data_IF_402404074761
#
_entry.id   IF_402404074761
#
_cell.length_a   1.000
_cell.length_b   1.000
_cell.length_c   1.000
_cell.angle_alpha   90.00
_cell.angle_beta   90.00
_cell.angle_gamma   90.00
#
_symmetry.space_group_name_H-M   'P 1'
#
loop_
_entity.id
_entity.type
_entity.pdbx_description
1 polymer ?
#
# COMPACT_ATOMS: atom_id res chain seq x y z
N UNK A 1 38.00 5.79 -17.65
CA UNK A 1 36.83 4.72 -17.72
C UNK A 1 35.72 5.15 -17.63
N UNK A 2 34.55 5.16 -18.18
CA UNK A 2 33.36 6.19 -18.04
C UNK A 2 32.43 5.40 -18.17
N UNK A 3 31.77 4.33 -17.33
CA UNK A 3 30.87 3.85 -17.25
C UNK A 3 29.82 3.21 -16.19
N UNK A 4 29.49 3.67 -15.41
CA UNK A 4 29.02 3.42 -14.30
C UNK A 4 27.18 4.75 -14.29
N UNK A 5 26.92 5.14 -15.44
CA UNK A 5 25.59 6.46 -14.88
C UNK A 5 24.78 5.60 -16.04
N UNK A 6 24.50 4.61 -16.12
CA UNK A 6 22.84 3.80 -16.65
C UNK A 6 21.91 3.16 -16.15
N UNK A 7 21.68 2.81 -14.57
CA UNK A 7 21.02 2.17 -14.02
C UNK A 7 19.56 2.80 -13.44
N UNK A 8 19.40 3.65 -13.58
CA UNK A 8 18.11 4.38 -13.02
C UNK A 8 16.82 4.90 -13.82
N UNK A 9 15.96 3.74 -14.76
CA UNK A 9 14.95 3.89 -15.57
C UNK A 9 13.84 2.91 -15.57
N UNK A 10 13.30 2.96 -14.58
CA UNK A 10 12.41 1.83 -13.88
C UNK A 10 11.25 2.63 -13.94
N UNK A 11 10.03 2.58 -14.68
CA UNK A 11 9.35 3.85 -15.22
C UNK A 11 7.96 4.34 -15.33
N UNK A 12 7.09 3.02 -15.66
CA UNK A 12 5.71 3.58 -15.55
C UNK A 12 5.22 2.32 -15.55
N UNK A 13 5.72 1.32 -14.78
CA UNK A 13 4.82 0.68 -13.36
C UNK A 13 4.42 1.06 -12.54
N UNK A 14 4.59 2.38 -12.24
CA UNK A 14 4.42 3.21 -11.01
C UNK A 14 2.56 3.09 -11.20
N UNK A 15 2.27 3.54 -12.34
CA UNK A 15 0.56 3.50 -12.44
C UNK A 15 0.24 1.65 -11.87
N UNK A 16 0.91 1.01 -12.53
CA UNK A 16 0.87 -0.32 -12.43
C UNK A 16 1.05 -0.68 -10.57
N UNK A 17 1.65 -0.49 -9.86
CA UNK A 17 2.03 -0.40 -8.92
C UNK A 17 1.59 0.75 -7.95
N UNK A 18 1.27 1.74 -7.95
CA UNK A 18 0.83 2.29 -7.04
C UNK A 18 -0.83 1.81 -7.15
N UNK A 19 -1.07 1.08 -8.29
CA UNK A 19 -2.78 0.43 -8.27
C UNK A 19 -2.30 -1.37 -8.58
N UNK A 20 -0.85 -1.55 -7.88
CA UNK A 20 -0.55 -3.58 -7.94
C UNK A 20 0.01 -3.58 -6.43
N UNK A 21 0.61 -2.50 -6.50
CA UNK A 21 1.80 -2.69 -4.44
C UNK A 21 0.78 -2.85 -3.74
N UNK A 22 -0.57 -2.13 -3.54
CA UNK A 22 -1.05 -2.86 -2.80
C UNK A 22 -1.92 -4.44 -3.11
N UNK A 23 -1.88 -4.90 -4.58
CA UNK A 23 -2.11 -6.29 -4.53
C UNK A 23 -1.06 -7.66 -4.75
N UNK A 24 -0.04 -7.24 -4.81
CA UNK A 24 1.08 -8.01 -4.99
C UNK A 24 2.39 -8.11 -3.90
N UNK A 25 2.54 -6.75 -3.37
CA UNK A 25 3.74 -6.14 -2.91
C UNK A 25 3.42 -5.96 -1.04
N UNK A 26 2.46 -7.04 -0.97
CA UNK A 26 1.98 -7.16 0.68
C UNK A 26 1.51 -8.29 1.32
N UNK A 27 2.53 -9.41 1.00
CA UNK A 27 2.32 -10.69 1.42
C UNK A 27 3.35 -10.40 2.66
N UNK A 28 3.35 -10.89 3.66
CA UNK A 28 4.18 -11.47 5.31
C UNK A 28 5.24 -12.33 4.67
N UNK A 29 6.28 -12.49 4.57
CA UNK A 29 7.38 -13.15 4.03
C UNK A 29 7.34 -13.99 5.63
N UNK A 30 7.22 -15.74 5.69
CA UNK A 30 7.59 -16.38 6.58
C UNK A 30 9.33 -16.33 6.56
N UNK A 31 9.65 -16.50 8.15
CA UNK A 31 11.11 -16.27 8.72
C UNK A 31 11.57 -17.87 8.23
N UNK A 32 11.87 -17.81 6.80
CA UNK A 32 12.62 -18.99 6.31
C UNK A 32 14.17 -19.11 7.07
N UNK A 33 14.19 -20.09 8.65
CA UNK A 33 15.44 -20.54 9.11
C UNK A 33 16.00 -21.27 8.40
N UNK A 34 17.71 -20.69 8.14
CA UNK A 34 18.51 -21.08 7.09
C UNK A 34 18.70 -20.81 5.74
N UNK A 35 19.56 -20.02 5.22
CA UNK A 35 20.83 -20.06 5.46
C UNK A 35 21.95 -19.14 4.91
N UNK A 36 22.85 -18.82 5.55
CA UNK A 36 24.00 -17.71 5.64
C UNK A 36 24.86 -18.02 4.18
N UNK A 37 24.38 -17.30 2.99
CA UNK A 37 25.11 -16.97 2.08
C UNK A 37 25.31 -15.07 1.69
N UNK A 38 26.81 -14.93 1.90
CA UNK A 38 27.40 -13.95 1.19
C UNK A 38 26.73 -12.44 1.96
N UNK A 39 27.03 -11.60 3.09
CA UNK A 39 27.02 -10.46 3.42
C UNK A 39 27.89 -9.53 2.65
N UNK A 40 28.57 -9.80 1.50
CA UNK A 40 29.21 -9.35 0.45
C UNK A 40 29.16 -8.21 -0.30
N UNK A 41 28.14 -7.84 -0.85
CA UNK A 41 27.79 -6.97 -1.86
C UNK A 41 26.59 -6.06 -1.77
N UNK A 42 25.86 -6.26 -0.90
CA UNK A 42 24.62 -5.20 -0.32
C UNK A 42 25.18 -3.71 -0.04
N UNK A 43 26.41 -3.70 0.32
CA UNK A 43 26.78 -2.62 1.54
C UNK A 43 27.59 -2.04 0.20
N UNK A 44 28.77 -2.19 -0.78
CA UNK A 44 29.23 -1.56 -1.66
C UNK A 44 27.96 -1.01 -3.08
N UNK A 45 27.02 -1.45 -2.72
CA UNK A 45 25.93 -0.62 -3.63
C UNK A 45 25.00 0.49 -3.03
N UNK A 46 25.43 0.60 -1.79
CA UNK A 46 24.83 1.46 -0.65
C UNK A 46 25.25 2.76 -0.58
N UNK A 47 26.63 2.49 -0.78
CA UNK A 47 28.11 3.24 -0.70
C UNK A 47 28.08 3.90 -1.78
N UNK A 48 27.70 3.34 -2.71
CA UNK A 48 28.05 4.19 -4.21
C UNK A 48 26.92 5.12 -4.79
N UNK A 49 25.75 5.04 -3.60
CA UNK A 49 24.45 5.72 -4.29
C UNK A 49 24.24 6.73 -3.27
N UNK A 50 24.75 6.78 -1.92
CA UNK A 50 24.92 7.87 -1.00
C UNK A 50 25.69 8.67 -0.92
N UNK A 51 26.75 9.00 -2.00
CA UNK A 51 27.60 9.83 -1.99
C UNK A 51 27.93 11.07 -3.17
N UNK A 52 26.47 11.72 -4.11
CA UNK A 52 26.21 12.11 -4.60
C UNK A 52 25.69 12.59 -5.03
N UNK A 53 24.65 14.06 -4.16
CA UNK A 53 23.26 15.12 -4.13
C UNK A 53 23.40 15.87 -3.58
N UNK A 54 23.77 17.33 -3.59
CA UNK A 54 23.54 18.24 -3.05
C UNK A 54 22.02 18.76 -3.39
N UNK A 55 21.58 19.20 -2.40
CA UNK A 55 19.93 19.96 -2.19
C UNK A 55 19.12 20.19 -3.49
N UNK A 56 18.28 19.67 -3.56
CA UNK A 56 16.75 19.62 -3.71
C UNK A 56 16.12 18.58 -4.04
N UNK A 57 15.02 18.22 -2.93
CA UNK A 57 13.89 17.48 -2.99
C UNK A 57 13.64 16.19 -4.27
N UNK A 58 14.38 15.41 -3.61
CA UNK A 58 14.01 14.27 -4.51
C UNK A 58 13.83 13.04 -3.28
N UNK A 59 12.65 11.92 -3.74
CA UNK A 59 12.06 11.55 -2.06
C UNK A 59 13.52 10.21 -2.45
N UNK A 60 13.72 9.62 -1.74
CA UNK A 60 14.58 8.55 -1.24
C UNK A 60 14.27 6.83 -1.31
N UNK A 61 14.69 6.21 -2.01
CA UNK A 61 14.11 4.79 -1.68
C UNK A 61 13.83 4.21 -0.03
N UNK A 62 14.47 5.04 0.76
CA UNK A 62 14.20 4.81 2.06
C UNK A 62 12.67 5.45 2.49
N UNK A 63 12.78 6.63 2.17
CA UNK A 63 11.34 7.25 2.14
C UNK A 63 10.31 6.54 1.97
N UNK A 64 10.32 5.76 0.42
CA UNK A 64 9.03 5.01 0.07
C UNK A 64 9.04 3.33 0.69
N UNK A 65 10.52 2.87 1.16
CA UNK A 65 10.19 1.85 2.36
C UNK A 65 9.43 2.00 3.48
N UNK A 66 9.85 3.35 3.68
CA UNK A 66 9.21 3.83 5.27
C UNK A 66 7.58 3.90 5.32
N UNK A 67 7.19 4.63 4.27
CA UNK A 67 5.80 4.83 3.22
C UNK A 67 5.19 3.35 3.67
N UNK A 68 5.90 2.41 2.42
CA UNK A 68 4.77 1.27 2.44
C UNK A 68 5.07 0.46 3.83
N UNK A 69 6.13 0.31 4.52
CA UNK A 69 6.15 0.00 6.11
C UNK A 69 4.92 0.58 7.04
N UNK A 70 4.79 1.63 6.77
CA UNK A 70 3.96 2.14 7.82
C UNK A 70 2.25 1.96 8.09
N UNK A 71 2.15 1.06 6.01
CA UNK A 71 0.61 0.22 6.96
C UNK A 71 0.28 -0.63 6.96
N UNK A 72 1.74 -1.43 7.15
CA UNK A 72 1.65 -2.96 7.32
C UNK A 72 1.51 -2.86 9.05
N UNK A 73 1.76 -2.31 9.96
CA UNK A 73 1.04 -2.51 11.28
C UNK A 73 -0.15 -2.40 11.28
N UNK A 74 -1.08 -1.71 10.37
CA UNK A 74 -2.80 -1.84 10.13
C UNK A 74 -2.90 -2.89 9.96
N UNK A 75 -2.67 -3.64 9.48
CA UNK A 75 -2.92 -5.28 8.83
C UNK A 75 -3.35 -5.99 10.19
N UNK A 76 -4.67 -6.50 10.24
CA UNK A 76 -4.72 -7.79 10.88
C UNK A 76 -4.47 -9.41 10.07
N UNK A 77 -4.05 -10.24 11.16
CA UNK A 77 -3.61 -11.71 10.57
C UNK A 77 -4.91 -12.25 9.32
N UNK A 78 -5.70 -12.50 9.50
CA UNK A 78 -6.79 -12.33 8.34
C UNK A 78 -6.46 -11.83 7.02
N UNK A 79 -5.99 -10.37 7.09
CA UNK A 79 -6.11 -9.38 6.18
C UNK A 79 -4.40 -10.07 5.75
N UNK A 80 -3.14 -10.15 6.35
CA UNK A 80 -2.03 -10.65 5.75
C UNK A 80 -2.26 -11.71 5.24
N UNK A 81 -3.26 -12.82 5.88
CA UNK A 81 -3.31 -13.91 5.21
C UNK A 81 -4.14 -14.27 3.79
N UNK A 82 -4.54 -12.64 3.44
CA UNK A 82 -5.51 -12.40 2.22
C UNK A 82 -4.65 -12.17 1.43
N UNK A 83 -3.54 -11.34 1.53
CA UNK A 83 -2.81 -10.72 0.68
C UNK A 83 -0.96 -11.57 0.31
N UNK A 84 -1.23 -12.46 1.05
CA UNK A 84 -0.33 -13.87 0.71
C UNK A 84 -0.75 -14.85 0.20
N UNK A 85 -2.49 -15.08 0.44
CA UNK A 85 -2.95 -15.81 -0.99
C UNK A 85 -3.36 -15.49 -2.30
N UNK A 86 -3.40 -14.31 -2.30
CA UNK A 86 -3.46 -13.13 -3.63
C UNK A 86 -2.05 -13.41 -4.37
N UNK A 87 -0.98 -13.75 -3.30
CA UNK A 87 0.00 -13.68 -3.81
C UNK A 87 0.58 -14.97 -4.46
N UNK A 88 0.03 -15.81 -3.83
CA UNK A 88 0.26 -17.29 -3.88
C UNK A 88 -0.78 -17.24 -5.55
N UNK A 89 -1.61 -16.80 -5.69
CA UNK A 89 -2.87 -16.75 -6.86
C UNK A 89 -1.70 -16.52 -7.72
N UNK A 90 -1.19 -15.02 -7.60
CA UNK A 90 -0.46 -14.57 -8.76
C UNK A 90 0.47 -15.02 -9.44
N UNK A 91 1.14 -16.07 -8.45
CA UNK A 91 2.32 -17.21 -9.16
C UNK A 91 1.68 -18.11 -9.50
N UNK A 92 0.42 -18.46 -9.05
CA UNK A 92 -0.14 -19.96 -10.05
C UNK A 92 -0.49 -19.29 -10.81
N UNK A 93 -0.73 -17.93 -11.32
CA UNK A 93 -1.28 -17.46 -12.71
C UNK A 93 -0.58 -16.52 -13.49
N UNK A 94 0.69 -16.81 -13.33
CA UNK A 94 2.31 -16.50 -13.95
C UNK A 94 2.26 -18.08 -14.36
N UNK A 95 2.19 -19.08 -13.85
CA UNK A 95 2.58 -20.52 -14.63
C UNK A 95 1.91 -21.07 -15.23
N UNK A 96 0.46 -20.79 -15.12
CA UNK A 96 -0.71 -21.24 -15.80
C UNK A 96 -0.90 -20.17 -17.59
N UNK A 97 -0.32 -18.96 -17.29
CA UNK A 97 -0.73 -18.40 -18.28
C UNK A 97 -2.05 -17.38 -18.17
N UNK A 98 -2.85 -17.25 -17.36
CA UNK A 98 -3.70 -16.35 -17.23
C UNK A 98 -3.49 -15.42 -16.81
N UNK A 99 -2.33 -15.05 -16.29
CA UNK A 99 -1.79 -13.55 -15.60
C UNK A 99 -1.68 -12.82 -17.34
N UNK A 100 -0.95 -13.64 -17.96
CA UNK A 100 -0.80 -13.06 -19.45
C UNK A 100 -1.85 -12.53 -20.72
N UNK A 101 -2.80 -13.72 -20.28
CA UNK A 101 -4.15 -12.88 -20.68
C UNK A 101 -4.90 -11.59 -20.03
N UNK A 102 -4.97 -11.96 -19.05
CA UNK A 102 -5.63 -10.13 -18.10
C UNK A 102 -4.42 -9.38 -18.41
N UNK A 103 -3.36 -9.41 -18.79
CA UNK A 103 -2.31 -8.69 -19.10
C UNK A 103 -2.64 -7.99 -20.34
N UNK A 104 -3.50 -8.16 -21.45
CA UNK A 104 -3.30 -8.66 -22.62
C UNK A 104 -3.32 -6.82 -23.33
N UNK A 105 -4.06 -6.03 -22.90
CA UNK A 105 -4.11 -4.72 -22.52
C UNK A 105 -3.22 -4.04 -22.83
N UNK A 106 -1.76 -4.01 -21.84
CA UNK A 106 -0.83 -3.36 -22.60
C UNK A 106 -0.05 -3.39 -23.44
N UNK A 107 -0.54 -4.38 -24.04
CA UNK A 107 0.07 -4.68 -25.36
C UNK A 107 -0.08 -3.95 -26.57
N UNK A 108 -0.26 -2.62 -26.79
CA UNK A 108 -0.65 -1.78 -27.42
C UNK A 108 0.29 -1.34 -28.98
N UNK A 109 -0.44 -1.19 -29.56
CA UNK A 109 1.01 -1.38 -31.08
C UNK A 109 2.03 -0.14 -30.78
N UNK A 110 1.71 0.74 -30.04
CA UNK A 110 2.69 1.39 -29.92
C UNK A 110 3.59 1.08 -28.98
N UNK A 111 3.50 0.38 -27.97
CA UNK A 111 4.61 -0.72 -26.96
C UNK A 111 5.08 -1.64 -28.21
N UNK A 112 4.41 -2.30 -28.50
CA UNK A 112 5.02 -3.07 -29.97
C UNK A 112 6.05 -2.37 -30.86
N UNK A 113 5.44 -1.35 -31.11
CA UNK A 113 6.75 -0.37 -32.32
C UNK A 113 8.04 -0.17 -30.96
N UNK A 114 7.74 0.28 -30.06
CA UNK A 114 9.04 0.85 -29.17
C UNK A 114 10.10 -0.58 -29.10
N UNK A 115 9.48 -1.64 -28.99
CA UNK A 115 10.02 -2.86 -28.70
C UNK A 115 10.66 -3.56 -30.29
N UNK A 116 9.69 -3.14 -31.31
CA UNK A 116 10.39 -3.62 -32.70
C UNK A 116 11.81 -2.64 -33.19
N UNK A 117 11.72 -1.34 -32.57
CA UNK A 117 12.60 -0.50 -32.81
C UNK A 117 14.10 -0.81 -32.38
N UNK A 118 13.62 -1.78 -31.25
CA UNK A 118 15.28 -2.37 -30.49
C UNK A 118 15.40 -4.20 -31.16
N UNK A 119 14.85 -4.45 -32.38
CA UNK A 119 14.65 -5.58 -33.44
C UNK A 119 14.11 -6.74 -32.08
N UNK A 120 13.13 -6.62 -31.27
CA UNK A 120 12.38 -7.13 -30.41
C UNK A 120 10.90 -7.53 -30.97
N UNK A 121 10.93 -9.14 -31.38
CA UNK A 121 9.58 -9.18 -31.66
C UNK A 121 8.36 -9.10 -30.39
N UNK A 122 7.00 -9.08 -31.00
CA UNK A 122 5.73 -8.72 -30.38
C UNK A 122 5.84 -10.20 -29.42
N UNK A 123 5.91 -11.19 -29.44
CA UNK A 123 5.91 -12.19 -28.62
C UNK A 123 6.86 -11.95 -27.45
N UNK A 124 8.11 -11.88 -27.79
CA UNK A 124 9.27 -11.45 -27.14
C UNK A 124 9.19 -10.00 -25.85
N UNK A 125 8.48 -9.29 -26.84
CA UNK A 125 7.70 -7.87 -25.73
C UNK A 125 6.74 -7.68 -25.18
N UNK A 126 5.84 -9.16 -25.20
CA UNK A 126 4.80 -9.75 -24.70
C UNK A 126 5.22 -10.27 -23.26
N UNK A 127 6.14 -11.19 -23.63
CA UNK A 127 7.37 -12.13 -22.43
C UNK A 127 8.03 -10.72 -21.41
N UNK A 128 8.27 -10.02 -21.96
CA UNK A 128 9.34 -8.65 -21.16
C UNK A 128 8.18 -7.83 -20.49
N UNK A 129 7.44 -7.33 -20.92
CA UNK A 129 5.69 -7.32 -19.86
C UNK A 129 5.76 -7.90 -19.20
N UNK A 130 5.35 -8.97 -19.12
CA UNK A 130 4.70 -10.13 -17.95
C UNK A 130 6.09 -9.85 -17.31
N UNK A 131 7.46 -10.73 -17.66
CA UNK A 131 7.95 -10.49 -15.84
C UNK A 131 8.52 -9.37 -15.68
N UNK A 132 8.09 -8.21 -16.45
CA UNK A 132 8.17 -6.99 -15.33
C UNK A 132 7.23 -7.02 -14.15
N UNK A 133 6.12 -7.42 -14.85
CA UNK A 133 4.51 -7.57 -13.85
C UNK A 133 5.05 -8.82 -12.80
N UNK A 134 5.85 -9.83 -13.04
CA UNK A 134 5.89 -11.16 -12.51
C UNK A 134 7.31 -10.63 -11.28
N UNK A 135 8.10 -9.48 -11.70
CA UNK A 135 8.89 -9.18 -10.50
C UNK A 135 8.56 -8.34 -9.61
N UNK A 136 7.31 -7.90 -9.34
CA UNK A 136 6.45 -7.13 -8.24
C UNK A 136 6.40 -8.11 -7.14
N UNK A 137 6.02 -9.53 -7.06
CA UNK A 137 6.32 -10.29 -6.48
C UNK A 137 7.55 -10.23 -5.16
N UNK A 138 8.35 -9.45 -5.59
CA UNK A 138 9.57 -9.88 -4.77
C UNK A 138 9.86 -8.49 -3.79
N UNK A 139 8.87 -7.41 -4.18
CA UNK A 139 8.82 -6.43 -3.18
C UNK A 139 7.57 -7.17 -2.25
N UNK A 140 7.84 -6.90 -1.00
CA UNK A 140 6.90 -7.10 -0.27
C UNK A 140 6.84 -6.69 1.40
N UNK A 141 5.88 -6.81 2.05
CA UNK A 141 6.07 -6.43 3.30
C UNK A 141 6.68 -7.40 3.96
N UNK A 142 7.93 -6.75 4.60
CA UNK A 142 8.78 -7.62 5.71
C UNK A 142 8.98 -6.59 6.80
N UNK A 143 9.41 -7.53 8.25
CA UNK A 143 9.78 -6.81 9.10
C UNK A 143 11.26 -5.90 9.15
N UNK A 144 11.81 -6.32 7.64
CA UNK A 144 12.91 -5.78 7.39
C UNK A 144 12.87 -4.65 6.52
N UNK A 145 12.98 -3.32 7.00
CA UNK A 145 13.14 -2.26 5.99
C UNK A 145 14.30 -2.89 4.58
N UNK A 146 15.84 -2.85 4.74
CA UNK A 146 16.55 -3.38 4.01
C UNK A 146 16.08 -4.67 2.87
N UNK A 147 15.07 -5.62 3.74
CA UNK A 147 14.90 -6.30 2.49
C UNK A 147 14.04 -6.04 1.66
N UNK A 148 12.87 -4.90 2.09
CA UNK A 148 12.34 -4.57 1.34
C UNK A 148 12.84 -3.63 -0.27
N UNK A 149 14.12 -2.54 0.74
CA UNK A 149 14.59 -1.86 -0.26
C UNK A 149 15.52 -2.30 -1.03
N UNK A 150 16.16 -3.78 -0.73
CA UNK A 150 17.14 -4.64 -1.82
C UNK A 150 15.85 -5.18 -2.77
N UNK A 151 14.97 -5.43 -2.65
CA UNK A 151 13.80 -5.78 -3.36
C UNK A 151 13.52 -4.75 -4.64
N UNK A 152 13.09 -3.55 -4.20
CA UNK A 152 12.99 -2.46 -4.89
C UNK A 152 14.09 -2.04 -5.60
N UNK A 153 15.70 -2.33 -5.45
CA UNK A 153 16.71 -2.24 -6.13
C UNK A 153 16.74 -3.08 -7.16
N UNK A 154 16.46 -4.74 -6.68
CA UNK A 154 16.93 -5.83 -7.20
C UNK A 154 15.21 -5.49 -8.48
N UNK A 155 14.34 -5.30 -8.49
CA UNK A 155 12.89 -4.63 -9.63
C UNK A 155 13.53 -4.10 -10.78
N UNK A 156 14.53 -3.03 -10.47
CA UNK A 156 14.72 -1.47 -10.77
C UNK A 156 15.54 -2.02 -11.76
N UNK A 157 16.89 -2.44 -11.25
CA UNK A 157 17.78 -3.05 -11.63
C UNK A 157 17.23 -4.57 -12.88
N UNK A 158 16.70 -5.26 -12.71
CA UNK A 158 16.18 -6.38 -13.45
C UNK A 158 15.71 -6.21 -14.67
N UNK A 159 14.22 -4.74 -14.75
CA UNK A 159 13.63 -4.41 -15.22
C UNK A 159 13.62 -3.04 -16.40
N UNK A 160 15.24 -2.93 -16.11
CA UNK A 160 15.38 -1.34 -16.48
C UNK A 160 15.36 -1.39 -17.70
N UNK A 161 15.63 -2.44 -18.47
CA UNK A 161 16.04 -2.32 -20.00
C UNK A 161 14.25 -2.38 -20.61
N UNK A 162 13.48 -3.28 -20.12
CA UNK A 162 11.95 -2.93 -20.58
C UNK A 162 11.63 -1.32 -20.75
N UNK A 163 11.81 -1.03 -19.47
CA UNK A 163 11.39 0.44 -19.41
C UNK A 163 12.11 1.35 -20.06
N UNK A 164 13.31 1.27 -19.97
CA UNK A 164 13.82 2.01 -21.43
C UNK A 164 13.57 2.10 -22.28
N UNK A 165 12.96 0.64 -22.56
CA UNK A 165 12.51 0.85 -24.03
C UNK A 165 11.24 1.08 -24.32
N UNK A 166 10.07 1.11 -23.11
CA UNK A 166 9.11 1.88 -23.09
C UNK A 166 9.13 3.22 -23.26
N UNK A 167 9.81 4.09 -22.28
CA UNK A 167 9.73 5.86 -21.96
C UNK A 167 10.96 5.97 -22.49
N UNK A 168 12.17 5.57 -22.72
CA UNK A 168 13.32 6.01 -23.37
C UNK A 168 14.34 6.31 -22.10
N UNK A 169 15.72 6.47 -22.84
CA UNK A 169 16.89 6.54 -21.49
C UNK A 169 16.34 7.82 -20.92
N UNK A 170 15.92 9.05 -21.05
CA UNK A 170 15.83 10.41 -20.88
C UNK A 170 15.11 10.01 -19.08
N UNK A 171 14.46 9.40 -18.92
CA UNK A 171 13.48 9.37 -17.72
C UNK A 171 14.30 9.13 -16.11
N UNK A 172 13.92 9.63 -15.06
CA UNK A 172 14.48 9.62 -13.86
C UNK A 172 13.84 8.89 -13.06
N UNK A 173 14.56 7.82 -12.46
CA UNK A 173 13.94 7.35 -10.99
C UNK A 173 13.50 8.55 -10.09
N UNK A 174 14.04 9.14 -9.17
CA UNK A 174 13.75 10.26 -8.42
C UNK A 174 12.53 10.88 -9.18
N UNK A 175 12.65 11.13 -9.97
CA UNK A 175 11.21 11.33 -10.49
C UNK A 175 9.78 10.76 -10.13
N UNK A 176 10.16 9.75 -10.39
CA UNK A 176 9.19 8.40 -10.00
C UNK A 176 8.69 8.58 -8.45
N UNK A 177 9.65 8.43 -8.03
CA UNK A 177 9.67 8.67 -6.53
C UNK A 177 8.61 9.41 -6.06
N UNK A 178 8.70 11.02 -6.56
CA UNK A 178 8.25 12.09 -6.11
C UNK A 178 6.61 12.03 -6.56
N UNK A 179 6.32 10.80 -7.98
CA UNK A 179 4.88 10.58 -8.66
C UNK A 179 4.49 10.08 -7.72
N UNK A 180 5.10 8.71 -6.58
CA UNK A 180 4.22 8.11 -6.03
C UNK A 180 3.65 8.82 -5.22
N UNK A 181 4.79 9.58 -3.98
CA UNK A 181 4.31 10.17 -2.96
C UNK A 181 3.40 11.29 -3.37
N UNK A 182 3.08 12.25 -3.98
CA UNK A 182 2.46 12.81 -4.51
C UNK A 182 1.49 12.32 -5.04
N UNK A 183 1.17 11.21 -5.56
CA UNK A 183 -0.30 10.65 -5.86
C UNK A 183 -0.62 9.82 -4.19
N UNK A 184 -0.21 9.23 -3.29
CA UNK A 184 -0.52 9.24 -1.73
C UNK A 184 -1.04 9.71 -1.85
N UNK A 185 -0.93 11.12 -1.42
CA UNK A 185 -0.67 12.42 -0.81
C UNK A 185 -2.19 13.02 -1.14
N UNK A 186 -2.37 12.95 -2.71
CA UNK A 186 -3.69 13.16 -3.08
C UNK A 186 -4.95 12.35 -3.22
N UNK A 187 -4.57 10.75 -3.13
CA UNK A 187 -5.20 9.64 -2.52
C UNK A 187 -5.58 9.89 -1.11
N UNK A 188 -4.83 10.16 0.09
CA UNK A 188 -5.36 10.87 1.66
C UNK A 188 -6.05 11.36 1.43
N UNK A 189 -6.29 12.85 -0.01
CA UNK A 189 -7.30 13.88 0.17
C UNK A 189 -8.37 13.19 -0.42
N UNK A 190 -8.15 12.98 -1.39
CA UNK A 190 -9.75 12.20 -2.24
C UNK A 190 -10.44 11.01 -0.69
N UNK A 191 -9.18 10.28 -0.18
CA UNK A 191 -10.55 9.68 1.25
C UNK A 191 -10.84 10.22 2.04
N UNK A 192 -10.24 11.44 2.41
CA UNK A 192 -10.56 12.74 3.41
C UNK A 192 -11.38 13.41 2.74
N UNK A 193 -12.12 13.91 1.48
CA UNK A 193 -13.14 13.80 1.06
C UNK A 193 -14.58 13.27 0.84
N UNK A 194 -14.23 11.82 1.00
CA UNK A 194 -15.26 10.80 1.22
C UNK A 194 -15.81 10.65 2.22
N UNK A 195 -14.90 10.72 3.07
CA UNK A 195 -14.93 10.39 4.93
C UNK A 195 -15.36 12.22 5.18
N UNK A 196 -15.41 13.16 4.66
CA UNK A 196 -15.83 14.70 5.25
C UNK A 196 -17.26 14.66 4.38
N UNK A 197 -17.79 14.14 2.90
CA UNK A 197 -18.70 13.93 2.70
C UNK A 197 -19.31 12.98 3.40
N UNK A 198 -19.43 11.56 4.11
CA UNK A 198 -19.97 10.96 4.74
C UNK A 198 -19.34 10.34 6.06
N UNK A 199 -19.45 10.54 7.06
CA UNK A 199 -18.30 10.20 8.12
C UNK A 199 -19.00 8.73 8.27
N UNK A 200 -20.20 8.25 7.71
CA UNK A 200 -20.48 6.38 7.88
C UNK A 200 -19.67 5.87 6.98
N UNK A 201 -19.24 6.43 6.02
CA UNK A 201 -18.45 5.85 4.67
C UNK A 201 -17.41 5.10 5.16
N UNK A 202 -16.14 5.46 6.77
CA UNK A 202 -15.51 4.71 7.46
C UNK A 202 -15.90 3.48 7.91
N UNK A 203 -17.67 3.33 7.91
CA UNK A 203 -18.37 2.29 8.47
C UNK A 203 -18.91 1.43 7.36
N UNK A 204 -18.76 1.58 6.17
CA UNK A 204 -19.12 1.53 4.63
C UNK A 204 -17.68 0.80 4.49
N UNK A 205 -16.62 1.23 4.63
CA UNK A 205 -15.01 1.04 4.38
C UNK A 205 -14.87 -0.79 5.02
N UNK A 206 -15.11 -0.94 6.31
CA UNK A 206 -15.31 -2.34 6.79
C UNK A 206 -16.11 -3.39 6.54
N UNK A 207 -17.65 -2.97 6.13
CA UNK A 207 -18.35 -3.74 5.52
C UNK A 207 -19.43 -3.67 4.71
N UNK A 208 -19.17 -2.71 3.64
CA UNK A 208 -19.13 -2.83 2.34
C UNK A 208 -18.74 -4.58 1.60
N UNK A 209 -19.53 -5.02 0.88
CA UNK A 209 -18.98 -5.91 -0.46
C UNK A 209 -17.71 -5.74 -0.92
N UNK A 210 -16.82 -6.61 -0.51
CA UNK A 210 -15.59 -5.84 -0.89
C UNK A 210 -15.36 -5.35 -2.53
N UNK A 211 -16.07 -5.55 -3.27
CA UNK A 211 -16.48 -5.26 -4.31
C UNK A 211 -16.84 -3.62 -4.17
N UNK A 212 -17.54 -2.97 -3.74
CA UNK A 212 -18.25 -2.02 -3.41
C UNK A 212 -17.06 -0.85 -3.31
N UNK A 213 -16.47 -1.84 -1.67
CA UNK A 213 -14.75 -0.93 -1.06
C UNK A 213 -14.26 -0.61 -2.39
N UNK A 214 -13.47 -1.97 -3.16
CA UNK A 214 -13.04 -1.82 -4.61
C UNK A 214 -13.23 -0.70 -5.21
N UNK A 215 -14.32 -0.65 -5.09
CA UNK A 215 -14.77 0.54 -6.58
C UNK A 215 -13.89 1.77 -6.50
N UNK A 216 -15.03 1.76 -4.95
CA UNK A 216 -14.49 3.65 -4.47
C UNK A 216 -12.85 3.64 -4.09
N UNK A 217 -12.02 2.79 -4.18
CA UNK A 217 -10.59 3.32 -3.48
C UNK A 217 -10.03 3.34 -4.83
N UNK A 218 -10.65 2.20 -5.95
CA UNK A 218 -9.87 2.31 -7.08
C UNK A 218 -10.45 4.13 -8.06
N UNK A 219 -11.47 4.17 -7.70
CA UNK A 219 -12.21 5.67 -8.42
C UNK A 219 -11.39 6.58 -7.43
N UNK A 220 -10.63 6.66 -5.95
CA UNK A 220 -10.05 7.62 -5.81
C UNK A 220 -8.65 7.81 -6.19
N UNK A 221 -8.05 6.34 -6.12
CA UNK A 221 -6.38 6.56 -6.79
C UNK A 221 -6.55 6.33 -8.20
N UNK A 222 -7.58 6.61 -9.10
CA UNK A 222 -8.11 7.06 -10.01
C UNK A 222 -7.80 8.59 -10.47
N UNK A 223 -8.96 9.34 -9.73
CA UNK A 223 -8.91 10.66 -9.54
C UNK A 223 -7.61 11.01 -9.09
N UNK A 224 -6.87 10.64 -8.03
CA UNK A 224 -5.47 11.06 -7.79
C UNK A 224 -4.03 10.83 -8.65
N UNK A 225 -4.28 10.05 -9.28
CA UNK A 225 -3.14 9.91 -10.61
C UNK A 225 -3.69 11.13 -11.70
N UNK A 226 -5.48 11.32 -11.88
CA UNK A 226 -5.01 12.32 -12.56
C UNK A 226 -4.89 13.72 -12.15
N UNK A 227 -5.55 13.85 -11.11
CA UNK A 227 -5.08 14.98 -10.11
C UNK A 227 -3.45 15.54 -10.37
N UNK A 228 -2.80 14.22 -9.94
CA UNK A 228 -1.35 14.75 -10.10
C UNK A 228 -0.54 14.81 -11.39
N UNK A 229 -1.42 14.22 -12.49
CA UNK A 229 -0.55 13.83 -13.63
C UNK A 229 -1.36 15.16 -14.96
N UNK A 230 -2.76 15.40 -14.93
CA UNK A 230 -3.67 16.23 -15.48
C UNK A 230 -2.78 17.42 -15.77
N UNK A 231 -2.56 18.22 -14.74
CA UNK A 231 -2.24 19.41 -14.57
C UNK A 231 -0.68 20.26 -15.59
N UNK A 232 -1.23 20.71 -17.16
CA UNK A 232 -0.45 20.69 -17.50
C UNK A 232 1.37 21.39 -17.07
N UNK A 233 1.17 22.38 -15.79
CA UNK A 233 2.26 22.83 -15.39
C UNK A 233 2.52 22.10 -13.99
N UNK A 234 1.89 20.86 -13.82
CA UNK A 234 2.50 19.53 -12.71
C UNK A 234 3.81 19.35 -13.18
N UNK A 235 4.92 19.09 -12.78
CA UNK A 235 5.87 18.22 -12.40
C UNK A 235 6.02 17.16 -12.79
N UNK A 236 4.70 16.38 -12.87
CA UNK A 236 4.24 14.98 -13.16
C UNK A 236 3.34 14.89 -14.17
N UNK A 237 3.61 16.29 -15.12
CA UNK A 237 2.58 16.00 -16.78
C UNK A 237 3.45 15.12 -17.24
N UNK A 238 5.01 15.24 -17.17
CA UNK A 238 5.36 14.26 -17.95
C UNK A 238 5.19 13.13 -18.10
N UNK A 239 4.13 12.16 -17.27
CA UNK A 239 4.33 10.41 -16.89
C UNK A 239 2.37 10.65 -17.84
N UNK A 240 2.29 11.35 -18.51
CA UNK A 240 0.78 11.36 -18.80
C UNK A 240 1.11 11.52 -20.28
N UNK A 241 2.36 12.07 -20.75
CA UNK A 241 2.68 12.15 -21.58
C UNK A 241 3.57 10.88 -22.40
N UNK A 242 4.33 10.35 -21.31
CA UNK A 242 5.10 9.41 -21.85
C UNK A 242 4.61 7.74 -22.01
N UNK A 243 3.01 8.10 -20.98
CA UNK A 243 2.04 6.84 -21.11
C UNK A 243 1.22 6.63 -22.75
N UNK A 244 0.88 8.22 -23.12
CA UNK A 244 0.25 8.11 -24.24
C UNK A 244 1.26 7.88 -25.35
N UNK A 245 2.37 7.99 -25.05
CA UNK A 245 3.39 8.06 -26.46
C UNK A 245 3.57 6.18 -26.61
N UNK A 246 3.31 5.28 -25.50
CA UNK A 246 3.08 4.10 -25.88
C UNK A 246 1.64 3.75 -25.63
N UNK A 247 0.28 4.66 -25.95
CA UNK A 247 -0.92 3.88 -26.14
C UNK A 247 -1.53 3.75 -24.69
N UNK A 248 -1.00 3.61 -23.82
CA UNK A 248 -1.63 3.78 -22.43
C UNK A 248 -1.59 4.98 -21.74
N UNK A 249 -3.04 4.92 -20.94
CA UNK A 249 -3.42 6.17 -20.14
C UNK A 249 -3.47 5.45 -18.64
N UNK A 250 -3.83 6.74 -17.88
CA UNK A 250 -4.37 5.83 -16.53
C UNK A 250 -5.51 4.96 -16.28
N UNK A 251 -6.89 4.93 -17.62
CA UNK A 251 -7.77 4.37 -17.20
C UNK A 251 -7.36 3.03 -17.53
N UNK A 252 -6.09 2.81 -19.07
CA UNK A 252 -6.32 1.15 -19.08
C UNK A 252 -5.62 0.77 -18.37
N UNK A 253 -4.29 1.53 -17.55
CA UNK A 253 -3.70 0.66 -16.28
C UNK A 253 -4.64 0.28 -15.22
N UNK A 254 -5.82 0.99 -14.90
CA UNK A 254 -6.36 0.62 -13.53
C UNK A 254 -7.52 -0.47 -14.48
N UNK A 255 -7.87 -0.48 -15.44
CA UNK A 255 -8.84 -1.64 -16.30
C UNK A 255 -7.80 -3.06 -16.28
N UNK A 256 -6.73 -2.73 -16.60
CA UNK A 256 -5.53 -4.10 -16.65
C UNK A 256 -5.25 -4.61 -15.05
N UNK A 257 -5.71 -3.53 -13.74
CA UNK A 257 -5.21 -3.50 -12.49
C UNK A 257 -6.48 -4.43 -12.30
N UNK A 258 -7.77 -4.18 -12.56
CA UNK A 258 -8.89 -4.76 -12.24
C UNK A 258 -9.01 -6.30 -12.67
N UNK A 259 -8.60 -6.27 -14.11
CA UNK A 259 -8.39 -7.60 -14.47
C UNK A 259 -7.43 -8.65 -14.39
N UNK A 260 -6.42 -7.96 -13.79
CA UNK A 260 -5.15 -8.87 -13.11
C UNK A 260 -5.50 -9.33 -11.89
N UNK A 261 -6.19 -8.14 -10.78
CA UNK A 261 -7.27 -8.57 -9.66
C UNK A 261 -8.31 -9.58 -9.84
N UNK A 262 -8.91 -9.83 -10.78
CA UNK A 262 -9.73 -11.20 -11.45
C UNK A 262 -9.51 -12.32 -10.67
N UNK A 263 -7.99 -12.46 -11.69
CA UNK A 263 -7.55 -14.06 -11.71
C UNK A 263 -6.49 -14.09 -9.90
N UNK A 264 -5.99 -12.77 -9.31
CA UNK A 264 -5.44 -12.98 -8.63
C UNK A 264 -5.95 -13.01 -6.89
N UNK A 265 -6.77 -11.86 -6.97
CA UNK A 265 -7.51 -11.58 -5.70
C UNK A 265 -9.68 -11.89 -5.99
N UNK A 266 -9.78 -13.29 -6.40
CA UNK A 266 -11.18 -13.10 -7.23
C UNK A 266 -12.01 -12.46 -5.92
N UNK A 267 -12.04 -12.98 -4.82
CA UNK A 267 -12.92 -11.89 -3.20
C UNK A 267 -12.50 -10.80 -3.49
N UNK A 268 -11.74 -10.56 -3.38
CA UNK A 268 -11.15 -9.05 -3.60
C UNK A 268 -11.26 -8.30 -2.06
N UNK A 269 -10.05 -9.87 -1.37
CA UNK A 269 -9.94 -10.05 -0.03
C UNK A 269 -8.74 -8.73 0.03
N UNK A 270 -7.93 -9.18 -0.58
CA UNK A 270 -6.55 -8.80 -0.12
C UNK A 270 -6.25 -7.09 -0.49
N UNK A 271 -7.51 -6.99 -1.69
CA UNK A 271 -7.55 -5.36 -1.85
C UNK A 271 -8.49 -4.49 -0.72
N UNK A 272 -9.16 -5.35 -0.55
CA UNK A 272 -10.36 -5.18 1.02
C UNK A 272 -9.13 -4.68 2.17
N UNK A 273 -8.30 -5.48 2.51
CA UNK A 273 -7.28 -5.23 3.67
C UNK A 273 -6.36 -4.17 3.26
N UNK A 274 -5.66 -3.87 1.84
CA UNK A 274 -4.87 -3.04 1.92
C UNK A 274 -5.95 -1.24 2.17
N UNK A 275 -6.86 -1.24 1.24
CA UNK A 275 -7.83 -0.47 1.44
C UNK A 275 -7.72 -0.11 3.09
N UNK A 276 -8.35 -1.16 3.71
CA UNK A 276 -8.27 -0.87 5.54
C UNK A 276 -7.00 -0.27 6.01
N UNK A 277 -6.11 -0.91 5.44
CA UNK A 277 -4.09 -0.49 6.16
C UNK A 277 -4.66 1.00 6.10
N UNK A 278 -4.70 1.58 5.19
CA UNK A 278 -4.85 2.99 4.59
C UNK A 278 -6.10 3.71 5.49
N UNK A 279 -6.89 3.36 5.44
CA UNK A 279 -8.13 4.19 6.41
C UNK A 279 -8.16 4.34 7.73
N UNK A 280 -7.28 2.59 8.11
CA UNK A 280 -6.68 2.73 9.69
C UNK A 280 -5.76 3.75 10.20
N UNK A 281 -4.79 4.11 9.10
CA UNK A 281 -3.77 4.63 9.56
C UNK A 281 -4.01 6.62 9.42
N UNK A 282 -5.81 6.69 9.06
CA UNK A 282 -5.53 7.95 9.24
C UNK A 282 -6.42 8.15 10.41
N UNK A 283 -6.88 7.09 10.72
CA UNK A 283 -7.81 6.86 12.43
C UNK A 283 -6.46 7.21 13.63
N UNK A 284 -6.91 8.42 14.26
CA UNK A 284 -6.07 8.89 15.70
C UNK A 284 -7.05 8.59 16.41
N UNK A 285 -6.18 7.85 17.21
CA UNK A 285 -6.69 7.83 18.59
C UNK A 285 -6.20 8.49 19.72
N UNK A 286 -7.43 9.11 20.59
CA UNK A 286 -7.05 10.05 22.00
C UNK A 286 -6.98 9.44 23.06
N UNK A 287 -6.34 9.65 24.29
CA UNK A 287 -6.66 9.09 25.20
C UNK A 287 -6.41 10.08 26.41
N UNK A 288 -7.24 10.90 27.12
CA UNK A 288 -7.16 11.69 27.74
C UNK A 288 -7.19 13.27 27.19
N UNK A 289 -7.06 13.47 25.76
CA UNK A 289 -6.92 14.97 24.82
C UNK A 289 -5.33 14.32 24.31
N UNK A 290 -4.83 13.36 24.98
CA UNK A 290 -3.19 12.57 24.25
C UNK A 290 -3.82 12.02 23.27
N UNK A 291 -2.71 12.33 22.14
CA UNK A 291 -2.44 11.29 20.76
C UNK A 291 -1.58 10.33 21.48
N UNK A 292 -2.16 9.04 21.10
CA UNK A 292 -2.29 7.80 21.10
C UNK A 292 -1.54 6.79 19.73
N UNK A 293 -1.02 6.81 19.22
CA UNK A 293 -0.52 5.83 18.15
C UNK A 293 -0.96 4.60 18.54
N UNK A 294 -2.11 4.05 17.67
CA UNK A 294 -2.65 3.12 17.83
C UNK A 294 -2.03 1.51 17.60
N UNK A 295 -0.84 1.55 16.87
CA UNK A 295 0.51 0.26 17.27
C UNK A 295 1.13 0.34 18.03
N UNK A 296 1.42 1.35 19.01
CA UNK A 296 2.27 1.18 20.32
C UNK A 296 1.41 1.02 21.43
N UNK A 297 1.50 0.03 22.05
CA UNK A 297 0.97 -0.38 23.55
C UNK A 297 0.47 1.01 24.25
N UNK A 298 -0.75 1.03 24.69
CA UNK A 298 -1.61 1.89 25.51
C UNK A 298 -1.03 1.17 26.58
N UNK A 299 -0.17 1.64 27.92
CA UNK A 299 0.06 1.58 29.19
C UNK A 299 -0.92 2.45 30.46
N UNK A 300 -1.77 1.86 30.85
CA UNK A 300 -2.52 1.81 32.15
C UNK A 300 -1.87 1.30 33.22
N UNK A 301 -2.15 2.40 34.38
CA UNK A 301 -1.93 2.03 35.74
C UNK A 301 -3.33 1.58 36.47
N UNK A 302 -3.26 0.09 37.09
CA UNK A 302 -4.58 -0.03 38.02
C UNK A 302 -5.30 0.89 38.77
N UNK A 303 -4.92 1.87 38.82
CA UNK A 303 -5.71 3.13 39.32
C UNK A 303 -6.60 3.89 37.83
N UNK A 304 -6.22 3.72 36.73
CA UNK A 304 -7.01 4.25 35.79
C UNK A 304 -8.49 3.64 35.71
N UNK A 305 -9.49 4.11 36.16
CA UNK A 305 -10.57 3.69 36.30
C UNK A 305 -11.49 4.59 34.76
N UNK A 306 -11.25 5.57 33.93
CA UNK A 306 -12.02 6.03 33.55
C UNK A 306 -11.26 6.95 32.15
N UNK A 307 -10.49 6.24 31.59
CA UNK A 307 -9.53 7.19 30.70
C UNK A 307 -10.30 7.83 29.35
N UNK A 308 -10.55 8.56 29.12
CA UNK A 308 -11.48 9.38 28.35
C UNK A 308 -10.92 9.07 27.06
N UNK A 309 -11.35 8.45 25.74
CA UNK A 309 -11.18 7.51 24.52
C UNK A 309 -11.86 8.64 23.30
N UNK A 310 -11.20 9.37 22.92
CA UNK A 310 -11.62 9.92 21.62
C UNK A 310 -11.10 9.60 20.36
N UNK A 311 -11.66 9.12 19.18
CA UNK A 311 -11.35 8.90 17.61
C UNK A 311 -11.71 10.03 16.75
N UNK A 312 -10.73 10.43 15.96
CA UNK A 312 -10.78 11.36 15.05
C UNK A 312 -9.91 10.82 13.76
N UNK A 313 -10.30 11.38 12.84
CA UNK A 313 -9.81 11.57 11.36
C UNK A 313 -8.54 12.34 10.91
N UNK A 314 -7.14 12.07 10.80
CA UNK A 314 -6.19 12.89 10.88
C UNK A 314 -6.47 14.25 9.72
N UNK A 315 -6.60 15.66 10.07
CA UNK A 315 -6.76 16.50 9.26
C UNK A 315 -8.70 16.41 9.13
N UNK A 316 -9.21 16.16 9.43
CA UNK A 316 -10.81 16.07 9.79
C UNK A 316 -10.83 16.58 10.99
N UNK A 317 -11.56 18.17 10.80
CA UNK A 317 -12.39 18.28 11.90
C UNK A 317 -14.04 17.70 11.67
N UNK A 318 -14.17 16.87 12.88
CA UNK A 318 -15.29 15.66 12.98
C UNK A 318 -16.62 16.82 13.75
N UNK A 319 -15.76 17.78 14.43
CA UNK A 319 -16.80 18.61 15.22
C UNK A 319 -17.49 17.53 16.70
N UNK A 320 -18.67 17.44 16.54
CA UNK A 320 -19.48 17.11 17.71
C UNK A 320 -19.91 15.20 17.58
N UNK A 321 -19.31 14.89 15.94
CA UNK A 321 -19.47 13.63 15.97
C UNK A 321 -18.33 12.54 16.33
N UNK A 322 -19.33 11.78 17.32
CA UNK A 322 -18.98 10.63 18.29
C UNK A 322 -18.12 9.28 17.38
N UNK A 323 -17.31 9.31 16.48
CA UNK A 323 -17.10 8.13 15.58
C UNK A 323 -16.99 6.66 16.79
N UNK A 324 -16.29 6.88 18.02
CA UNK A 324 -16.27 5.61 19.04
C UNK A 324 -17.81 5.18 19.18
N UNK A 325 -18.55 6.29 19.43
CA UNK A 325 -20.21 5.75 19.58
C UNK A 325 -20.83 5.30 18.67
N UNK A 326 -20.27 5.09 17.28
CA UNK A 326 -21.05 4.31 16.25
C UNK A 326 -20.00 3.25 15.93
N UNK A 327 -19.45 2.37 16.98
CA UNK A 327 -18.89 1.25 16.67
C UNK A 327 -19.16 0.32 17.92
N UNK A 328 -18.83 -0.71 17.26
CA UNK A 328 -19.09 -2.25 18.06
C UNK A 328 -17.60 -2.01 18.96
N UNK A 329 -17.32 -2.35 20.54
CA UNK A 329 -16.44 -3.07 21.29
C UNK A 329 -16.73 -3.94 21.58
N UNK A 330 -14.80 -4.45 21.46
CA UNK A 330 -14.90 -6.05 22.41
C UNK A 330 -13.33 -5.73 23.14
N UNK A 331 -13.03 -6.76 24.07
CA UNK A 331 -11.74 -6.73 24.88
C UNK A 331 -12.05 -8.28 25.25
N UNK A 332 -10.56 -8.85 24.44
CA UNK A 332 -10.12 -10.11 24.64
C UNK A 332 -9.88 -10.87 26.02
N UNK A 333 -9.52 -9.66 26.68
CA UNK A 333 -9.72 -10.19 28.06
C UNK A 333 -9.99 -8.99 28.92
N UNK A 334 -11.57 -8.40 29.62
CA UNK A 334 -11.85 -7.95 30.32
C UNK A 334 -11.21 -7.69 31.81
N UNK A 335 -10.78 -8.63 32.35
CA UNK A 335 -9.73 -8.92 33.96
C UNK A 335 -8.61 -7.98 33.48
N UNK A 336 -8.05 -7.66 32.29
CA UNK A 336 -6.86 -6.94 32.00
C UNK A 336 -7.44 -5.44 31.79
N UNK A 337 -7.98 -5.02 30.71
CA UNK A 337 -8.90 -4.06 30.15
C UNK A 337 -10.35 -3.93 29.83
N UNK A 338 -10.99 -2.98 30.17
CA UNK A 338 -12.46 -2.76 29.65
C UNK A 338 -12.62 -1.42 29.08
N UNK A 339 -13.51 -1.49 28.12
CA UNK A 339 -13.75 -0.57 26.93
C UNK A 339 -15.36 -0.08 27.39
N UNK A 340 -15.90 1.25 27.78
CA UNK A 340 -17.57 1.56 27.45
C UNK A 340 -18.17 1.06 26.42
N UNK A 341 -19.20 0.58 26.38
CA UNK A 341 -19.87 -0.28 25.08
C UNK A 341 -19.95 1.18 24.05
N UNK A 342 -20.27 2.47 24.51
CA UNK A 342 -20.56 3.21 23.36
C UNK A 342 -18.97 4.32 23.02
N UNK A 343 -17.63 3.09 23.68
CA UNK A 343 -16.67 3.38 23.23
C UNK A 343 -15.91 4.69 23.80
N UNK A 344 -16.59 5.44 24.66
CA UNK A 344 -15.92 6.69 24.99
C UNK A 344 -15.39 6.80 26.27
N UNK A 345 -14.65 5.57 26.79
CA UNK A 345 -13.65 4.93 27.85
C UNK A 345 -12.81 4.27 28.27
N UNK A 346 -11.87 3.97 28.26
CA UNK A 346 -10.90 2.61 28.50
C UNK A 346 -11.07 2.78 30.00
N UNK A 347 -10.39 1.33 30.69
CA UNK A 347 -10.35 1.45 31.70
C UNK A 347 -9.38 0.33 32.16
N UNK A 348 -8.64 0.15 33.23
CA UNK A 348 -7.59 -1.09 33.99
C UNK A 348 -8.25 -2.23 34.18
N UNK A 349 -7.91 -3.18 34.68
CA UNK A 349 -8.93 -4.07 35.02
C UNK A 349 -8.32 -4.66 36.54
N UNK A 350 -8.81 -5.99 36.61
CA UNK A 350 -8.00 -5.60 38.11
C UNK A 350 -6.96 -7.22 38.07
N UNK A 351 -6.25 -7.35 36.61
CA UNK A 351 -5.23 -8.25 36.63
C UNK A 351 -4.11 -7.52 35.98
N UNK A 352 -3.08 -7.43 36.28
CA UNK A 352 -1.92 -7.48 35.32
C UNK A 352 -2.21 -8.05 33.87
N UNK A 353 -1.22 -6.93 33.09
CA UNK A 353 -0.64 -8.22 31.69
C UNK A 353 -1.12 -7.52 30.30
N UNK A 354 -1.32 -7.86 29.12
CA UNK A 354 -1.82 -7.56 28.21
C UNK A 354 -2.42 -8.02 27.54
N UNK A 355 -3.93 -6.95 27.33
CA UNK A 355 -4.46 -6.97 25.89
C UNK A 355 -5.34 -6.74 24.90
N UNK A 356 -6.20 -6.76 24.06
CA UNK A 356 -6.64 -5.89 22.87
C UNK A 356 -7.93 -5.51 22.98
N UNK A 357 -8.19 -4.14 23.13
CA UNK A 357 -9.44 -3.50 22.60
C UNK A 357 -9.56 -3.22 20.82
N UNK A 358 -10.94 -3.96 20.41
CA UNK A 358 -11.11 -3.82 19.46
C UNK A 358 -12.37 -3.51 19.00
N UNK A 359 -12.26 -2.33 17.85
CA UNK A 359 -13.20 -1.56 17.10
C UNK A 359 -14.09 -1.96 16.25
N UNK A 360 -14.97 -2.55 16.31
CA UNK A 360 -15.83 -3.21 14.91
C UNK A 360 -16.80 -2.33 14.43
N UNK A 361 -17.00 -2.54 13.37
CA UNK A 361 -18.16 -2.20 12.80
C UNK A 361 -19.80 -2.21 13.81
N UNK A 362 -20.76 -1.80 13.65
CA UNK A 362 -21.75 -2.32 14.72
C UNK A 362 -23.14 -3.21 14.23
N UNK A 363 -23.19 -4.50 15.20
CA UNK A 363 -23.97 -5.52 14.50
C UNK A 363 -23.99 -6.43 13.64
N UNK A 364 -22.37 -6.73 13.11
CA UNK A 364 -21.45 -7.51 12.46
C UNK A 364 -21.20 -8.47 13.17
N UNK A 365 -21.40 -9.82 13.42
CA UNK A 365 -20.73 -11.16 13.56
C UNK A 365 -19.19 -11.70 13.09
N UNK A 366 -18.72 -10.86 12.39
CA UNK A 366 -17.59 -11.17 11.67
C UNK A 366 -16.64 -9.78 12.84
N UNK A 367 -16.12 -10.31 13.94
CA UNK A 367 -15.35 -8.75 14.33
C UNK A 367 -14.35 -8.52 13.51
N UNK A 368 -13.54 -9.88 13.37
CA UNK A 368 -12.05 -9.76 12.63
C UNK A 368 -12.27 -9.40 11.54
N UNK A 369 -13.30 -9.30 10.86
CA UNK A 369 -13.01 -8.93 9.02
C UNK A 369 -13.74 -7.70 8.99
N UNK A 370 -13.62 -7.19 9.98
CA UNK A 370 -14.54 -5.95 9.85
C UNK A 370 -13.75 -5.19 11.28
N UNK A 371 -12.79 -5.10 11.37
CA UNK A 371 -11.86 -4.39 12.46
C UNK A 371 -11.61 -3.37 12.18
N UNK A 372 -11.41 -2.12 12.71
CA UNK A 372 -11.70 -0.59 11.92
C UNK A 372 -10.72 0.25 13.25
N UNK A 373 -10.10 -0.64 14.24
CA UNK A 373 -9.34 0.12 15.11
C UNK A 373 -9.03 -1.27 16.20
N UNK A 374 -7.56 -0.94 16.21
CA UNK A 374 -7.33 -2.08 17.29
C UNK A 374 -6.11 -1.55 18.42
N UNK A 375 -6.44 -1.66 19.64
CA UNK A 375 -5.39 -0.87 20.95
C UNK A 375 -4.89 -2.07 21.54
N UNK A 376 -3.69 -2.47 21.67
CA UNK A 376 -3.22 -3.48 22.68
C UNK A 376 -2.63 -2.57 23.66
N UNK A 377 -3.29 -2.98 25.08
CA UNK A 377 -3.53 -2.31 25.94
C UNK A 377 -2.10 -3.11 27.47
N UNK A 378 -2.03 -2.52 27.86
CA UNK A 378 -0.83 -3.33 28.92
C UNK A 378 -1.28 -2.69 30.35
N UNK A 379 -1.33 -3.31 31.30
CA UNK A 379 -1.98 -2.87 32.66
C UNK A 379 -0.60 -3.14 33.66
N UNK A 380 -0.33 -2.47 34.26
CA UNK A 380 1.06 -2.64 35.69
C UNK A 380 0.52 -2.45 37.07
#
# INVERSE_FOLDING_TARGET
>A
MKKVEKALASLAIAGMALTMIPFNAFAEGAVSTRTSLGAGTGQQIVEQIADKGGSSNKASIDQIVTEIMSYRGYLNPSEKDSLNQARTNFLTAAQNGTLRSAADGLLTEQVVAKFQAKGVTRADAKVAIIQSLQAFQAIHYSDDNATLERALVKFITQNGRTFRTLFGDDFKAELFYGFMMATQDELQKEIKKEIKHNPLSLLGFGGSSSSALKGKLVECLKTALHNVTGPVNSKYHVFDQKLADIGWNIDLLVETQRQVGVVIDPSNAAEKAVAMSVIRSQIQCKINGTMSDPLTPLTLKKADNKLKLVLAVKGIDTGAFNIAGLLAWKTDNSAIATVAEDGSSIKAGTTEGTTVITAYRMNDSQVEANELIRITVAVD
#
